data_IF_407998173623
#
_entry.id   IF_407998173623
#
_cell.length_a   1.000
_cell.length_b   1.000
_cell.length_c   1.000
_cell.angle_alpha   90.00
_cell.angle_beta   90.00
_cell.angle_gamma   90.00
#
_symmetry.space_group_name_H-M   'P 1'
#
loop_
_entity.id
_entity.type
_entity.pdbx_description
1 polymer ?
#
# COMPACT_ATOMS: atom_id res chain seq x y z
N UNK A 1 3.65 0.11 13.87
CA UNK A 1 3.04 -1.55 13.62
C UNK A 1 3.18 -1.24 11.84
N UNK A 2 3.76 -2.41 11.37
CA UNK A 2 3.62 -2.69 10.33
C UNK A 2 3.03 -4.49 9.46
N UNK A 3 2.76 -4.35 8.56
CA UNK A 3 2.50 -5.63 7.51
C UNK A 3 3.73 -5.78 6.42
N UNK A 4 3.61 -5.44 5.38
CA UNK A 4 4.59 -5.50 4.53
C UNK A 4 6.19 -5.03 5.16
N UNK A 5 6.15 -4.68 6.61
CA UNK A 5 7.57 -4.30 7.24
C UNK A 5 8.14 -2.91 6.54
N UNK A 6 7.95 -2.63 5.40
CA UNK A 6 8.27 -1.10 4.70
C UNK A 6 8.39 0.15 5.45
N UNK A 7 6.93 0.33 6.72
CA UNK A 7 7.01 1.05 7.50
C UNK A 7 7.97 1.23 8.60
N UNK A 8 8.09 -0.46 9.32
CA UNK A 8 8.76 -0.33 9.95
C UNK A 8 10.09 -0.57 10.46
N UNK A 9 10.69 -0.73 9.19
CA UNK A 9 11.68 -0.31 8.46
C UNK A 9 11.74 1.01 8.19
N UNK A 10 11.09 2.28 7.95
CA UNK A 10 10.79 3.66 7.68
C UNK A 10 11.09 4.01 9.26
N UNK A 11 10.34 3.14 10.16
CA UNK A 11 10.00 3.63 11.48
C UNK A 11 11.34 3.60 12.10
N UNK A 12 11.93 2.12 12.15
CA UNK A 12 12.89 2.08 12.94
C UNK A 12 14.52 3.03 12.29
N UNK A 13 14.45 3.32 10.96
CA UNK A 13 16.08 3.70 10.83
C UNK A 13 15.53 5.21 11.30
N UNK A 14 14.27 5.96 11.22
CA UNK A 14 14.85 7.32 11.83
C UNK A 14 14.33 7.13 13.11
N UNK A 15 13.89 5.99 13.95
CA UNK A 15 14.40 6.07 15.74
C UNK A 15 16.21 6.21 15.63
N UNK A 16 16.44 4.73 14.98
CA UNK A 16 17.61 4.87 15.23
C UNK A 16 18.74 5.99 14.84
N UNK A 17 18.24 6.98 13.93
CA UNK A 17 19.16 8.38 14.06
C UNK A 17 18.98 9.19 14.93
N UNK A 18 17.46 9.43 15.28
CA UNK A 18 17.02 10.64 16.01
C UNK A 18 17.69 9.68 17.76
N UNK A 19 17.79 8.46 17.85
CA UNK A 19 18.49 8.15 19.50
C UNK A 19 16.98 7.64 20.21
N UNK A 20 15.54 7.77 19.44
CA UNK A 20 14.34 6.74 20.29
C UNK A 20 14.31 5.44 20.05
N UNK A 21 13.62 5.11 21.44
CA UNK A 21 13.53 3.55 21.16
C UNK A 21 12.73 3.30 20.47
N UNK A 22 12.51 2.28 20.02
CA UNK A 22 11.29 1.88 18.68
C UNK A 22 10.83 0.51 19.11
N UNK A 23 9.83 0.37 19.06
CA UNK A 23 8.60 -1.15 19.12
C UNK A 23 8.26 -0.98 17.86
N UNK A 24 8.17 -2.12 17.26
CA UNK A 24 7.24 -2.36 15.95
C UNK A 24 6.11 -3.94 16.48
N UNK A 25 4.88 -3.23 16.42
CA UNK A 25 4.30 -4.25 16.04
C UNK A 25 3.81 -4.90 14.58
N UNK A 26 3.74 -6.34 14.79
CA UNK A 26 3.74 -7.07 13.22
C UNK A 26 3.23 -8.22 13.16
N UNK A 27 2.10 -8.87 12.17
CA UNK A 27 1.38 -9.56 12.74
C UNK A 27 2.03 -10.99 12.35
N UNK A 28 2.03 -12.17 13.03
CA UNK A 28 3.14 -13.58 13.45
C UNK A 28 2.82 -13.76 11.88
N UNK A 29 1.83 -14.45 11.05
CA UNK A 29 2.17 -14.61 9.49
C UNK A 29 3.12 -13.50 8.69
N UNK A 30 3.22 -12.33 8.80
CA UNK A 30 3.75 -11.21 8.14
C UNK A 30 5.38 -11.42 8.66
N UNK A 31 5.73 -11.57 9.89
CA UNK A 31 6.99 -11.71 10.47
C UNK A 31 7.69 -12.62 10.15
N UNK A 32 6.93 -13.55 9.75
CA UNK A 32 7.59 -15.36 8.99
C UNK A 32 7.60 -14.85 7.44
N UNK A 33 6.46 -14.16 6.75
CA UNK A 33 6.51 -14.08 5.34
C UNK A 33 7.72 -12.81 4.94
N UNK A 34 7.42 -11.66 5.63
CA UNK A 34 8.19 -10.66 5.50
C UNK A 34 9.89 -10.70 6.46
N UNK A 35 10.14 -11.82 7.06
CA UNK A 35 11.68 -12.12 7.43
C UNK A 35 12.71 -10.86 7.43
N UNK A 36 13.09 -10.69 5.89
CA UNK A 36 14.36 -9.73 5.45
C UNK A 36 14.03 -8.45 6.11
N UNK A 37 12.26 -8.19 6.07
CA UNK A 37 12.48 -6.34 6.63
C UNK A 37 12.41 -6.68 8.60
N UNK A 38 11.71 -7.96 8.82
CA UNK A 38 12.10 -8.44 10.43
C UNK A 38 13.06 -7.92 10.97
N UNK A 39 14.50 -8.49 10.02
CA UNK A 39 15.66 -8.42 10.33
C UNK A 39 16.37 -7.27 10.02
N UNK A 40 16.38 -6.39 9.85
CA UNK A 40 17.12 -5.00 9.21
C UNK A 40 16.48 -4.00 10.60
N UNK A 41 15.20 -4.42 10.53
CA UNK A 41 14.37 -3.32 12.09
C UNK A 41 14.75 -4.01 12.95
N UNK A 42 15.62 -5.20 13.68
CA UNK A 42 16.09 -5.63 14.63
C UNK A 42 17.58 -5.03 14.84
N UNK A 43 17.93 -5.02 13.52
CA UNK A 43 19.42 -4.63 13.46
C UNK A 43 19.93 -3.11 13.17
N UNK A 44 18.94 -2.77 13.30
CA UNK A 44 18.63 -1.03 13.84
C UNK A 44 18.36 -0.85 15.26
N UNK A 45 17.72 -1.61 15.98
CA UNK A 45 17.71 -1.72 17.26
C UNK A 45 16.56 -1.64 17.84
N UNK A 46 15.36 -1.38 16.29
CA UNK A 46 13.85 -1.64 16.68
C UNK A 46 13.57 -3.02 17.52
N UNK A 47 12.86 -3.26 18.54
CA UNK A 47 12.05 -4.53 18.96
C UNK A 47 10.95 -4.71 18.41
N UNK A 48 10.97 -5.57 17.94
CA UNK A 48 9.59 -6.53 16.68
C UNK A 48 8.94 -7.54 17.40
N UNK A 49 7.99 -7.33 17.82
CA UNK A 49 6.39 -7.59 18.33
C UNK A 49 5.80 -8.16 17.63
N UNK A 50 5.63 -9.91 17.79
CA UNK A 50 5.17 -10.91 16.74
C UNK A 50 3.26 -10.70 17.68
N UNK A 51 2.45 -10.67 17.33
CA UNK A 51 1.12 -10.15 17.08
C UNK A 51 0.39 -11.76 16.97
N UNK A 52 0.67 -12.51 17.90
CA UNK A 52 -0.50 -13.36 17.31
C UNK A 52 -2.17 -13.73 17.39
N UNK A 53 -2.44 -12.77 17.58
CA UNK A 53 -4.47 -13.10 17.41
C UNK A 53 -5.25 -12.47 16.30
N UNK A 54 -6.34 -12.96 16.58
CA UNK A 54 -7.08 -12.90 15.63
C UNK A 54 -6.14 -13.52 14.14
N UNK A 55 -6.21 -12.64 13.01
CA UNK A 55 -5.50 -13.41 11.97
C UNK A 55 -4.01 -13.10 11.75
N UNK A 56 -3.72 -13.12 12.57
CA UNK A 56 -2.27 -12.21 12.58
C UNK A 56 -1.59 -11.58 11.65
N UNK A 57 -2.51 -10.58 11.14
CA UNK A 57 -2.03 -9.90 10.08
C UNK A 57 -1.93 -8.45 10.69
N UNK A 58 -1.65 -7.06 9.69
CA UNK A 58 -1.76 -6.15 9.77
C UNK A 58 -2.39 -5.26 10.37
N UNK A 59 -3.72 -5.78 10.32
CA UNK A 59 -5.22 -5.54 10.72
C UNK A 59 -4.78 -5.45 12.38
N UNK A 60 -4.57 -6.36 13.29
CA UNK A 60 -4.52 -7.29 13.82
C UNK A 60 -3.37 -6.48 14.87
N UNK A 61 -1.90 -6.21 13.96
CA UNK A 61 -0.83 -5.07 14.50
C UNK A 61 -1.52 -3.98 14.85
N UNK A 62 -2.04 -3.27 14.14
CA UNK A 62 -2.64 -1.90 14.16
C UNK A 62 -3.50 -1.96 15.82
N UNK A 63 -4.39 -3.03 15.79
CA UNK A 63 -4.97 -2.91 17.15
C UNK A 63 -4.47 -3.14 18.52
N UNK A 64 -3.22 -4.28 18.46
CA UNK A 64 -2.30 -3.84 19.56
C UNK A 64 -1.18 -2.84 19.68
N UNK A 65 -0.57 -2.11 18.32
CA UNK A 65 0.02 -1.02 18.55
C UNK A 65 -1.17 0.40 19.20
N UNK A 66 -2.69 0.54 18.78
CA UNK A 66 -3.25 0.93 19.83
C UNK A 66 -3.23 1.15 21.17
N UNK A 67 -3.43 -0.12 21.49
CA UNK A 67 -3.67 -0.43 23.05
C UNK A 67 -2.49 -0.35 23.36
N UNK A 68 -1.32 -0.73 22.83
CA UNK A 68 0.13 -0.20 23.67
C UNK A 68 0.02 1.49 23.65
N UNK A 69 -0.56 2.26 22.77
CA UNK A 69 -0.25 3.71 22.67
C UNK A 69 -0.95 4.19 23.57
N UNK A 70 -2.42 3.56 23.66
CA UNK A 70 -3.39 4.40 24.89
C UNK A 70 -3.22 4.02 26.05
N UNK A 71 -1.95 3.48 26.64
CA UNK A 71 -1.48 2.75 27.87
C UNK A 71 -0.18 3.97 28.20
N UNK A 72 0.35 4.07 27.12
CA UNK A 72 2.12 4.94 26.81
C UNK A 72 2.12 6.53 26.19
N UNK A 73 0.89 6.78 26.27
CA UNK A 73 0.75 7.75 25.53
C UNK A 73 1.64 9.15 25.96
N UNK A 74 1.87 9.64 27.32
CA UNK A 74 2.82 10.21 28.03
C UNK A 74 4.05 10.14 27.44
N UNK A 75 4.78 8.95 26.99
CA UNK A 75 6.07 9.09 26.64
C UNK A 75 6.34 8.29 25.16
N UNK A 76 5.17 8.01 24.33
CA UNK A 76 5.51 6.95 23.29
C UNK A 76 4.63 8.15 22.27
N UNK A 77 4.94 8.24 20.95
CA UNK A 77 4.11 8.77 19.75
C UNK A 77 4.08 7.80 18.73
N UNK A 78 3.01 7.52 18.33
CA UNK A 78 2.06 6.58 17.79
C UNK A 78 2.69 6.94 16.18
N UNK A 79 3.40 6.23 15.13
CA UNK A 79 4.06 6.68 13.98
C UNK A 79 3.03 5.84 12.85
N UNK A 80 1.93 6.20 12.77
CA UNK A 80 0.78 5.56 12.09
C UNK A 80 0.78 5.63 10.82
N UNK A 81 1.09 4.27 9.99
CA UNK A 81 2.16 4.72 8.81
C UNK A 81 1.35 4.82 7.55
N UNK A 82 -0.26 5.39 7.19
CA UNK A 82 -0.99 5.72 6.47
C UNK A 82 -1.74 6.44 6.65
N UNK A 83 -2.79 7.16 4.93
CA UNK A 83 -3.65 8.12 5.45
C UNK A 83 -4.99 7.72 5.77
N UNK A 84 -5.04 6.66 7.17
CA UNK A 84 -6.23 6.12 7.83
C UNK A 84 -5.52 6.77 9.19
N UNK A 85 -7.16 6.12 9.77
CA UNK A 85 -7.01 5.88 11.77
C UNK A 85 -7.52 7.55 11.83
N UNK A 86 -7.92 7.74 13.09
CA UNK A 86 -8.08 8.99 13.58
C UNK A 86 -7.65 10.31 13.31
N UNK A 87 -8.60 11.42 13.18
CA UNK A 87 -7.73 12.61 13.10
C UNK A 87 -6.63 12.64 13.97
N UNK A 88 -5.69 13.02 13.86
CA UNK A 88 -4.96 14.16 12.54
C UNK A 88 -4.38 13.04 11.55
N UNK A 89 -4.36 12.01 11.73
CA UNK A 89 -3.20 11.47 11.11
C UNK A 89 -4.03 11.50 9.72
N UNK A 90 -4.91 10.91 8.91
CA UNK A 90 -5.40 11.22 7.42
C UNK A 90 -4.61 12.53 6.63
N UNK A 91 -4.76 13.51 7.67
CA UNK A 91 -4.70 14.98 7.19
C UNK A 91 -2.85 14.94 7.51
N UNK A 92 -2.68 14.88 8.33
CA UNK A 92 -0.62 14.85 8.76
C UNK A 92 -0.47 13.48 7.70
N UNK A 93 -0.14 12.45 7.80
CA UNK A 93 0.03 11.83 6.64
C UNK A 93 -0.05 12.23 5.28
N UNK A 94 -1.18 12.50 4.70
CA UNK A 94 -1.10 13.20 3.60
C UNK A 94 0.07 14.46 3.38
N UNK A 95 -0.51 15.46 4.18
CA UNK A 95 0.77 16.24 4.18
C UNK A 95 1.79 15.98 4.30
N UNK A 96 2.60 15.22 4.60
CA UNK A 96 4.18 15.10 4.41
C UNK A 96 4.02 14.24 3.19
N UNK A 97 3.53 13.69 2.49
CA UNK A 97 2.85 12.63 1.50
C UNK A 97 3.27 13.97 0.54
N UNK A 98 2.91 14.89 0.32
CA UNK A 98 2.32 15.83 -0.77
C UNK A 98 3.13 16.02 -1.24
N UNK A 99 4.48 16.36 -0.95
CA UNK A 99 6.16 16.58 -2.06
C UNK A 99 5.73 15.87 -3.04
N UNK A 100 5.55 15.00 -3.18
CA UNK A 100 5.70 13.82 -4.07
C UNK A 100 4.32 14.37 -5.26
N UNK A 101 3.33 15.14 -5.14
CA UNK A 101 2.73 15.36 -5.85
C UNK A 101 3.33 16.66 -6.73
N UNK A 102 3.49 17.14 -5.73
CA UNK A 102 4.48 18.61 -5.70
C UNK A 102 5.55 18.88 -6.82
N UNK A 103 6.82 17.88 -6.33
CA UNK A 103 7.37 17.22 -7.47
C UNK A 103 6.99 16.77 -8.60
N UNK A 104 6.08 15.96 -8.97
CA UNK A 104 5.71 15.50 -10.32
C UNK A 104 4.71 16.62 -11.05
N UNK A 105 4.18 17.53 -10.30
CA UNK A 105 3.39 18.78 -11.25
C UNK A 105 4.29 19.10 -11.76
N UNK A 106 6.00 19.82 -11.03
CA UNK A 106 7.08 20.17 -11.81
C UNK A 106 8.06 19.85 -12.94
N UNK A 107 8.02 18.28 -12.63
CA UNK A 107 8.40 17.68 -13.49
C UNK A 107 7.64 17.20 -14.65
N UNK A 108 6.04 16.72 -14.51
CA UNK A 108 5.84 16.72 -15.41
C UNK A 108 5.65 17.70 -16.74
N UNK A 109 5.00 19.00 -16.22
CA UNK A 109 4.90 20.58 -16.99
C UNK A 109 6.74 20.58 -17.45
N UNK A 110 7.64 20.10 -17.01
CA UNK A 110 8.78 20.36 -17.87
C UNK A 110 9.32 19.45 -19.25
N UNK A 111 8.72 18.20 -19.23
CA UNK A 111 9.11 16.77 -19.57
C UNK A 111 7.79 16.81 -20.46
N UNK A 112 6.43 17.23 -20.27
CA UNK A 112 5.86 16.82 -21.31
C UNK A 112 5.32 17.97 -22.23
N UNK A 113 5.21 19.35 -21.11
CA UNK A 113 4.73 20.92 -21.77
C UNK A 113 3.50 21.18 -21.13
N UNK A 114 2.68 19.96 -20.84
CA UNK A 114 1.41 19.95 -19.95
C UNK A 114 1.30 19.17 -18.64
N UNK A 115 0.04 19.36 -18.63
CA UNK A 115 -0.28 17.83 -17.09
C UNK A 115 -0.75 16.82 -17.78
N UNK A 116 -0.64 16.03 -16.90
CA UNK A 116 -1.00 14.76 -17.48
C UNK A 116 -2.86 14.37 -17.67
N UNK A 117 -3.27 13.39 -18.36
CA UNK A 117 -4.30 13.29 -18.70
C UNK A 117 -4.78 12.48 -17.59
N UNK A 118 -4.08 11.54 -16.98
CA UNK A 118 -4.33 10.44 -15.88
C UNK A 118 -3.55 10.09 -15.04
N UNK A 119 -3.46 10.18 -13.73
CA UNK A 119 -2.63 9.83 -12.57
C UNK A 119 -2.84 8.44 -12.03
N UNK A 120 -2.19 7.50 -11.93
CA UNK A 120 -2.32 6.22 -11.15
C UNK A 120 -1.43 6.06 -10.44
N UNK A 121 -2.33 6.01 -8.71
CA UNK A 121 -1.22 5.29 -7.90
C UNK A 121 -2.52 3.83 -7.19
N UNK A 122 -1.40 3.28 -6.47
CA UNK A 122 -2.51 1.75 -5.46
C UNK A 122 -2.65 2.33 -4.27
N UNK A 123 -4.01 1.58 -3.95
CA UNK A 123 -4.53 2.16 -2.97
C UNK A 123 -4.43 1.25 -1.90
N UNK A 124 -3.88 0.98 -0.61
CA UNK A 124 -4.17 0.09 0.39
C UNK A 124 -4.44 0.93 1.33
N UNK A 125 -4.13 1.56 2.48
CA UNK A 125 -4.39 2.63 3.34
C UNK A 125 -4.63 4.34 2.26
N UNK A 126 -3.74 4.22 1.54
CA UNK A 126 -3.97 5.21 0.54
C UNK A 126 -3.01 6.45 0.50
N UNK A 127 -1.84 6.09 1.81
CA UNK A 127 -0.92 7.38 1.60
C UNK A 127 -0.19 8.08 0.58
N UNK A 128 0.46 6.83 -0.07
CA UNK A 128 1.57 7.44 -1.81
C UNK A 128 -0.10 8.05 -2.80
N UNK A 129 -1.42 7.56 -2.85
CA UNK A 129 -2.15 7.90 -3.68
C UNK A 129 -2.44 9.40 -3.46
N UNK A 130 -2.90 9.56 -2.21
CA UNK A 130 -2.73 10.69 -1.41
C UNK A 130 -1.68 12.19 -1.71
N UNK A 131 -0.49 11.21 -1.90
CA UNK A 131 1.19 11.94 -1.68
C UNK A 131 0.88 12.95 -2.85
N UNK A 132 0.87 11.78 -4.27
CA UNK A 132 0.95 11.86 -5.79
C UNK A 132 -1.02 12.75 -5.96
N UNK A 133 -1.75 12.51 -5.81
CA UNK A 133 -3.00 13.07 -6.52
C UNK A 133 -2.68 15.08 -5.46
N UNK A 134 -2.65 15.05 -4.41
CA UNK A 134 -2.76 16.03 -3.88
C UNK A 134 -2.03 17.07 -4.59
N UNK A 135 -0.80 17.07 -5.42
CA UNK A 135 -0.27 17.89 -6.55
C UNK A 135 -1.54 18.02 -7.81
N UNK A 136 -2.75 17.24 -7.52
CA UNK A 136 -3.83 17.83 -8.72
C UNK A 136 -5.05 17.48 -8.71
N UNK A 137 -5.14 17.83 -7.16
CA UNK A 137 -6.76 18.32 -6.81
C UNK A 137 -7.58 19.11 -6.99
N UNK A 138 -7.18 20.09 -7.93
CA UNK A 138 -8.21 21.16 -8.41
C UNK A 138 -7.99 20.83 -9.68
N UNK A 139 -7.15 20.35 -10.38
CA UNK A 139 -6.89 20.32 -11.96
C UNK A 139 -8.15 19.53 -12.44
N UNK A 140 -9.68 19.61 -12.96
CA UNK A 140 -10.46 18.97 -13.15
C UNK A 140 -10.21 17.80 -14.28
N UNK A 141 -9.38 18.51 -15.09
CA UNK A 141 -9.35 17.63 -16.69
C UNK A 141 -8.03 16.33 -16.15
N UNK A 142 -7.68 16.35 -14.99
CA UNK A 142 -6.10 15.81 -14.67
C UNK A 142 -7.27 14.18 -13.62
N UNK A 143 -7.62 13.10 -14.43
CA UNK A 143 -7.99 11.80 -13.86
C UNK A 143 -7.25 11.23 -12.72
N UNK A 144 -7.86 11.13 -11.54
CA UNK A 144 -6.51 10.58 -10.47
C UNK A 144 -7.63 9.21 -10.33
N UNK A 145 -6.73 8.26 -10.60
CA UNK A 145 -7.11 6.76 -10.42
C UNK A 145 -6.76 5.90 -9.13
N UNK A 146 -7.15 5.44 -8.75
CA UNK A 146 -6.46 4.58 -7.66
C UNK A 146 -6.72 3.39 -7.70
N UNK A 147 -5.57 2.46 -7.90
CA UNK A 147 -6.03 0.75 -8.06
C UNK A 147 -5.72 0.38 -6.70
N UNK A 148 -6.79 -0.50 -6.48
CA UNK A 148 -7.03 -1.09 -5.32
C UNK A 148 -6.30 -2.82 -5.77
N UNK A 149 -6.30 -3.94 -4.45
CA UNK A 149 -6.01 -4.58 -4.56
C UNK A 149 -7.12 -6.02 -5.32
N UNK A 150 -7.33 -6.08 -6.46
CA UNK A 150 -8.44 -7.26 -6.93
C UNK A 150 -8.32 -8.65 -6.56
N UNK A 151 -7.27 -9.16 -5.70
CA UNK A 151 -6.70 -10.27 -5.11
C UNK A 151 -6.79 -11.05 -6.10
N UNK A 152 -8.04 -12.73 -5.54
CA UNK A 152 -8.16 -13.47 -6.86
C UNK A 152 -9.63 -13.19 -7.45
N UNK A 153 -10.10 -11.87 -7.81
CA UNK A 153 -11.20 -11.45 -8.49
C UNK A 153 -11.96 -10.95 -7.63
N UNK A 154 -13.10 -9.85 -8.19
CA UNK A 154 -13.71 -9.13 -7.19
C UNK A 154 -15.19 -9.73 -7.80
N UNK A 155 -14.97 -11.07 -8.34
CA UNK A 155 -15.86 -11.71 -7.77
C UNK A 155 -15.94 -12.84 -7.23
N UNK A 156 -15.11 -12.98 -5.79
CA UNK A 156 -14.83 -13.71 -5.28
C UNK A 156 -14.68 -12.61 -3.69
N UNK A 157 -14.55 -13.53 -2.36
CA UNK A 157 -14.30 -12.93 -1.62
C UNK A 157 -12.60 -12.85 -1.13
N UNK A 158 -11.94 -12.91 -2.14
CA UNK A 158 -10.43 -13.30 -2.13
C UNK A 158 -9.83 -12.06 -2.40
N UNK A 159 -10.03 -10.65 -2.10
CA UNK A 159 -9.85 -9.19 -2.15
C UNK A 159 -9.53 -8.46 -1.79
N UNK A 160 -8.88 -7.48 -1.27
CA UNK A 160 -8.69 -6.17 -0.55
C UNK A 160 -8.89 -4.53 -1.44
N UNK A 161 -10.30 -4.64 -2.30
CA UNK A 161 -11.09 -4.01 -2.58
C UNK A 161 -12.21 -2.96 -2.28
N UNK A 162 -11.94 -1.77 -1.62
CA UNK A 162 -12.43 -1.27 -0.72
C UNK A 162 -13.82 0.13 -1.51
N UNK A 163 -13.23 0.39 -2.59
CA UNK A 163 -14.16 1.41 -3.13
C UNK A 163 -14.79 0.93 -4.49
N UNK A 164 -14.31 -0.37 -5.18
CA UNK A 164 -14.57 -0.62 -6.36
C UNK A 164 -15.17 -2.11 -6.06
N UNK A 165 -15.29 -2.86 -4.74
CA UNK A 165 -16.37 -3.82 -4.37
C UNK A 165 -18.10 -3.25 -3.70
N UNK A 166 -18.61 -4.03 -4.12
CA UNK A 166 -19.79 -3.75 -4.23
C UNK A 166 -20.51 -4.47 -2.55
N UNK A 167 -19.74 -5.50 -2.04
CA UNK A 167 -20.04 -5.83 -1.29
C UNK A 167 -19.67 -4.66 0.09
N UNK A 168 -18.69 -3.62 -0.23
CA UNK A 168 -18.22 -2.72 1.10
C UNK A 168 -19.38 -2.06 1.26
N UNK A 169 -19.29 -1.34 2.10
CA UNK A 169 -20.13 -0.60 3.21
C UNK A 169 -19.37 0.98 4.00
N UNK A 170 -19.70 1.63 4.01
CA UNK A 170 -18.99 2.58 5.19
C UNK A 170 -19.42 2.21 6.77
N UNK A 171 -18.04 1.94 7.42
CA UNK A 171 -18.25 1.20 9.08
C UNK A 171 -17.80 2.57 9.80
N UNK A 172 -17.28 2.17 10.99
CA UNK A 172 -16.59 3.02 12.17
C UNK A 172 -15.46 1.93 12.50
N UNK A 173 -14.23 1.47 12.54
CA UNK A 173 -13.34 1.00 13.48
C UNK A 173 -11.85 2.05 13.20
N UNK A 174 -10.85 1.08 13.99
CA UNK A 174 -9.45 2.00 14.12
C UNK A 174 -9.82 3.47 14.22
N UNK A 175 -10.74 3.90 15.11
CA UNK A 175 -10.69 5.39 15.25
C UNK A 175 -11.29 6.52 14.30
N UNK A 176 -11.79 5.91 12.93
CA UNK A 176 -12.34 6.45 11.92
C UNK A 176 -13.32 5.87 10.82
N UNK A 177 -13.89 6.67 10.82
CA UNK A 177 -15.68 6.45 9.28
C UNK A 177 -15.02 6.38 8.02
N UNK A 178 -15.00 5.24 7.47
CA UNK A 178 -14.25 4.91 6.05
C UNK A 178 -15.55 4.27 5.18
N UNK A 179 -15.11 3.58 4.10
CA UNK A 179 -15.53 2.01 3.58
C UNK A 179 -14.79 0.96 4.08
N UNK A 180 -15.51 0.22 4.24
CA UNK A 180 -14.47 -1.09 5.04
C UNK A 180 -15.20 -2.29 4.00
N UNK A 181 -14.33 -3.08 4.22
CA UNK A 181 -15.02 -5.08 3.72
C UNK A 181 -15.58 -5.49 4.93
N UNK A 182 -17.05 -5.82 5.20
CA UNK A 182 -17.22 -5.80 6.25
C UNK A 182 -18.82 -6.73 5.81
N UNK A 183 -19.87 -7.60 7.01
CA UNK A 183 -20.86 -8.27 6.64
C UNK A 183 -21.74 -7.34 7.30
N UNK A 184 -22.92 -7.69 7.35
CA UNK A 184 -24.27 -7.21 7.50
C UNK A 184 -24.29 -6.46 8.95
N UNK A 185 -23.67 -7.43 9.43
CA UNK A 185 -23.49 -7.47 10.93
C UNK A 185 -22.37 -6.40 11.58
N UNK A 186 -21.76 -5.59 10.40
CA UNK A 186 -20.43 -4.50 10.59
C UNK A 186 -19.42 -5.52 11.46
N UNK A 187 -19.27 -6.98 10.84
CA UNK A 187 -17.59 -7.92 11.26
C UNK A 187 -17.57 -7.41 10.00
N UNK A 188 -15.88 -7.38 10.35
CA UNK A 188 -14.71 -7.08 9.12
C UNK A 188 -14.41 -8.17 8.16
N UNK A 189 -14.30 -8.32 6.96
CA UNK A 189 -14.12 -9.69 6.32
C UNK A 189 -12.71 -10.02 6.53
N UNK A 190 -11.92 -11.00 5.94
CA UNK A 190 -11.03 -11.54 5.57
C UNK A 190 -10.52 -10.72 3.90
N UNK A 191 -9.42 -9.99 4.20
CA UNK A 191 -9.15 -9.86 2.78
C UNK A 191 -7.69 -10.86 2.19
N UNK A 192 -7.60 -10.37 0.83
CA UNK A 192 -6.35 -10.94 0.06
C UNK A 192 -5.56 -9.83 -0.98
N UNK A 193 -4.33 -10.23 -0.91
CA UNK A 193 -3.56 -9.83 -1.85
C UNK A 193 -2.72 -10.25 -2.16
N UNK A 194 -1.68 -10.31 -3.44
CA UNK A 194 -0.06 -10.87 -3.78
C UNK A 194 0.17 -9.36 -2.99
N UNK A 195 0.11 -8.37 -2.53
CA UNK A 195 0.96 -7.78 -2.52
C UNK A 195 0.55 -7.11 -0.33
N UNK A 196 1.64 -7.74 -0.20
CA UNK A 196 0.87 -7.41 1.85
C UNK A 196 0.57 -5.61 1.96
N UNK A 197 1.11 -5.28 1.10
CA UNK A 197 1.32 -3.32 1.57
C UNK A 197 -0.47 -2.88 0.65
N UNK A 198 -0.66 -3.81 0.21
CA UNK A 198 -2.56 -3.53 -0.04
C UNK A 198 -3.36 -4.19 0.85
N UNK A 199 -2.93 -5.34 1.45
CA UNK A 199 -3.98 -6.32 2.45
C UNK A 199 -4.24 -5.85 3.33
N UNK A 200 -5.75 -4.35 3.11
CA UNK A 200 -5.60 -4.26 4.06
C UNK A 200 -7.28 -4.09 4.47
N UNK A 201 -7.94 -3.71 5.27
CA UNK A 201 -9.58 -3.93 5.14
C UNK A 201 -10.21 -2.47 5.36
N UNK A 202 -9.45 -1.55 5.05
CA UNK A 202 -10.25 -0.36 4.91
C UNK A 202 -9.23 0.82 4.21
N UNK A 203 -9.82 1.84 4.10
CA UNK A 203 -9.42 2.62 3.37
C UNK A 203 -9.19 4.23 3.69
N UNK A 204 -7.88 5.08 3.26
CA UNK A 204 -8.70 6.46 3.62
C UNK A 204 -10.00 7.08 3.84
N UNK A 205 -9.93 8.13 4.82
CA UNK A 205 -11.34 8.73 4.91
C UNK A 205 -11.79 10.08 3.67
N UNK A 206 -10.06 10.43 3.00
CA UNK A 206 -9.84 11.47 2.38
C UNK A 206 -10.45 10.58 0.74
N UNK A 207 -9.66 9.61 0.54
CA UNK A 207 -9.84 8.92 -0.73
C UNK A 207 -10.95 8.40 -1.01
N UNK A 208 -12.22 8.13 0.36
CA UNK A 208 -13.20 7.69 0.81
C UNK A 208 -14.17 9.15 -0.15
N UNK A 209 -14.01 9.91 0.46
CA UNK A 209 -14.66 11.04 0.25
C UNK A 209 -14.60 11.58 -0.97
N UNK A 210 -13.21 11.69 -1.90
CA UNK A 210 -13.06 11.78 -3.16
C UNK A 210 -13.44 11.28 -4.42
N UNK A 211 -13.67 9.61 -3.65
CA UNK A 211 -14.73 8.59 -4.55
C UNK A 211 -16.64 9.38 -4.56
N UNK A 212 -16.66 9.54 -3.58
CA UNK A 212 -18.51 9.87 -3.47
C UNK A 212 -18.89 11.48 -4.14
N UNK A 213 -17.51 11.98 -4.38
CA UNK A 213 -17.78 13.06 -5.21
C UNK A 213 -17.28 13.15 -6.38
N UNK A 214 -17.02 11.85 -6.81
CA UNK A 214 -16.30 11.73 -8.09
C UNK A 214 -15.30 12.40 -8.35
N UNK A 215 -14.09 12.97 -7.76
CA UNK A 215 -13.32 13.87 -8.13
C UNK A 215 -11.70 12.46 -8.61
N UNK A 216 -11.79 11.65 -7.56
CA UNK A 216 -10.86 10.19 -8.18
C UNK A 216 -11.96 8.97 -8.55
N UNK A 217 -11.48 8.29 -9.61
CA UNK A 217 -11.72 7.19 -9.85
C UNK A 217 -11.31 6.04 -9.42
N UNK A 218 -11.89 4.68 -9.04
CA UNK A 218 -10.98 3.66 -8.40
C UNK A 218 -11.40 2.62 -9.31
N UNK A 219 -10.37 2.03 -8.98
CA UNK A 219 -10.33 0.64 -10.15
C UNK A 219 -9.44 -0.93 -9.61
N UNK A 220 -10.18 -1.84 -10.17
CA UNK A 220 -8.74 -2.79 -9.14
C UNK A 220 -7.88 -3.84 -10.20
N UNK A 221 -7.10 -4.23 -9.51
CA UNK A 221 -6.13 -4.89 -9.98
C UNK A 221 -5.55 -6.53 -9.89
N UNK A 222 -6.49 -7.63 -10.62
CA UNK A 222 -5.85 -8.78 -9.99
C UNK A 222 -4.72 -9.21 -9.41
N UNK A 223 -4.06 -10.24 -8.62
CA UNK A 223 -3.03 -10.43 -8.58
C UNK A 223 -2.20 -11.17 -9.96
N UNK A 224 -2.83 -11.51 -10.75
CA UNK A 224 -2.65 -12.34 -12.41
C UNK A 224 -2.31 -11.18 -12.85
N UNK A 225 -3.01 -9.97 -12.86
CA UNK A 225 -2.20 -8.66 -13.91
C UNK A 225 -1.94 -7.72 -13.33
N UNK A 226 -1.43 -7.99 -11.73
CA UNK A 226 -0.05 -7.50 -11.25
C UNK A 226 1.37 -8.04 -11.76
N UNK A 227 1.17 -9.51 -11.69
CA UNK A 227 2.23 -10.10 -12.07
C UNK A 227 3.08 -9.94 -13.70
N UNK A 228 1.69 -9.77 -14.11
CA UNK A 228 1.87 -9.31 -15.72
C UNK A 228 2.37 -7.98 -15.86
N UNK A 229 2.09 -7.02 -14.96
CA UNK A 229 2.62 -5.84 -15.29
C UNK A 229 3.84 -5.58 -14.82
N UNK A 230 4.07 -6.86 -13.57
CA UNK A 230 5.73 -6.10 -13.34
C UNK A 230 6.71 -7.08 -13.92
N UNK A 231 6.21 -8.18 -15.07
CA UNK A 231 7.12 -9.01 -16.17
C UNK A 231 7.32 -7.83 -16.76
N UNK A 232 6.11 -6.79 -17.51
CA UNK A 232 6.63 -6.26 -18.69
C UNK A 232 7.34 -4.84 -17.90
N UNK A 233 7.02 -4.23 -16.50
CA UNK A 233 8.09 -3.33 -16.54
C UNK A 233 9.59 -3.73 -16.18
N UNK A 234 9.83 -4.75 -16.11
CA UNK A 234 10.94 -5.34 -15.70
C UNK A 234 11.57 -5.46 -16.82
N UNK A 235 10.98 -6.56 -17.70
CA UNK A 235 11.27 -6.42 -19.35
C UNK A 235 11.90 -5.83 -20.24
N UNK A 236 10.89 -4.52 -20.48
CA UNK A 236 10.45 -3.01 -21.06
C UNK A 236 11.56 -1.78 -20.60
N UNK A 237 11.94 -1.94 -19.20
CA UNK A 237 12.34 -0.58 -19.24
C UNK A 237 13.40 -1.12 -17.86
N UNK A 238 13.65 -2.71 -17.60
CA UNK A 238 14.80 -2.60 -16.28
C UNK A 238 14.36 -2.48 -14.87
N UNK A 239 12.97 -1.78 -14.65
CA UNK A 239 12.70 -1.73 -13.58
C UNK A 239 11.91 -2.95 -12.71
N UNK A 240 12.66 -3.18 -11.18
CA UNK A 240 11.87 -3.79 -10.61
C UNK A 240 10.91 -2.81 -9.57
N UNK A 241 9.85 -2.96 -9.86
CA UNK A 241 8.64 -2.08 -9.01
C UNK A 241 8.08 -3.22 -7.77
N UNK A 242 8.13 -2.22 -6.52
CA UNK A 242 7.14 -3.36 -5.75
C UNK A 242 5.69 -3.80 -6.09
N UNK A 243 5.39 -4.97 -5.45
CA UNK A 243 4.33 -5.66 -6.16
C UNK A 243 3.00 -4.29 -5.58
N UNK A 244 3.08 -3.70 -4.93
CA UNK A 244 2.14 -2.19 -4.29
C UNK A 244 2.09 -1.75 -5.18
N UNK A 245 3.63 -1.35 -6.28
CA UNK A 245 3.31 -0.31 -7.24
C UNK A 245 3.01 -0.74 -8.64
N UNK A 246 3.21 -2.08 -8.92
CA UNK A 246 2.97 -2.92 -10.04
C UNK A 246 1.52 -3.05 -9.91
N UNK A 247 0.36 -2.71 -9.33
CA UNK A 247 -1.30 -2.64 -9.48
C UNK A 247 -1.04 -1.39 -10.14
N UNK A 248 -0.44 -0.11 -9.93
CA UNK A 248 -0.78 0.63 -10.72
C UNK A 248 -0.54 1.27 -11.88
N UNK A 249 0.50 0.09 -12.14
CA UNK A 249 1.35 0.15 -13.42
C UNK A 249 0.29 -1.14 -14.39
N UNK A 250 -0.50 -1.47 -13.44
CA UNK A 250 -1.36 -2.68 -14.13
C UNK A 250 -2.32 -2.13 -15.19
N UNK A 251 -3.59 -1.27 -14.15
CA UNK A 251 -4.17 -0.56 -13.91
C UNK A 251 -3.65 0.64 -15.28
N UNK A 252 -2.80 1.39 -15.49
CA UNK A 252 -2.07 2.31 -16.34
C UNK A 252 -1.71 1.21 -17.44
N UNK A 253 -1.04 0.21 -17.83
CA UNK A 253 -1.08 -0.56 -19.00
C UNK A 253 -2.87 -0.71 -19.72
N UNK A 254 -3.23 -1.06 -19.13
CA UNK A 254 -5.16 -1.40 -19.06
C UNK A 254 -5.60 -0.56 -19.95
N UNK A 255 -5.65 1.31 -19.09
CA UNK A 255 -6.15 2.20 -20.14
C UNK A 255 -5.23 2.76 -21.45
N UNK A 256 -4.07 2.56 -20.92
CA UNK A 256 -3.09 2.93 -22.29
C UNK A 256 -3.35 2.41 -23.55
N UNK A 257 -3.93 1.13 -23.36
CA UNK A 257 -4.57 -0.01 -24.70
C UNK A 257 -5.02 1.02 -25.53
N UNK A 258 -6.14 1.73 -24.93
CA UNK A 258 -7.31 2.66 -25.19
C UNK A 258 -6.92 4.15 -25.76
N UNK A 259 -6.19 4.58 -25.41
CA UNK A 259 -5.65 5.87 -25.34
C UNK A 259 -4.69 6.47 -26.55
N UNK A 260 -5.04 7.75 -27.06
CA UNK A 260 -4.73 8.17 -27.77
C UNK A 260 -2.98 8.81 -27.89
N UNK A 261 -1.98 8.56 -29.21
CA UNK A 261 -0.42 8.27 -28.79
C UNK A 261 -0.40 9.49 -28.28
N UNK A 262 -0.89 10.74 -28.10
CA UNK A 262 -0.89 11.93 -27.60
C UNK A 262 -0.92 13.05 -26.11
N UNK A 263 -1.71 11.37 -25.62
CA UNK A 263 -2.15 11.66 -24.07
C UNK A 263 -1.21 11.15 -23.13
N UNK A 264 -0.93 11.94 -21.90
CA UNK A 264 -0.12 11.68 -20.99
C UNK A 264 -0.22 11.05 -19.70
N UNK A 265 0.19 10.12 -19.35
CA UNK A 265 -0.24 9.12 -18.13
C UNK A 265 1.01 9.53 -16.76
N UNK A 266 0.63 9.86 -16.17
CA UNK A 266 1.98 9.36 -14.83
C UNK A 266 1.50 8.47 -13.76
N UNK A 267 2.18 7.66 -13.35
CA UNK A 267 2.48 6.13 -12.59
C UNK A 267 2.87 6.45 -11.27
N UNK A 268 2.34 6.66 -10.24
CA UNK A 268 3.23 6.76 -9.06
C UNK A 268 3.89 5.01 -8.73
N UNK A 269 5.08 5.35 -8.71
CA UNK A 269 6.00 3.74 -8.28
C UNK A 269 6.33 3.72 -7.06
N UNK A 270 5.73 3.87 -6.49
CA UNK A 270 5.46 4.12 -4.37
C UNK A 270 6.47 3.29 -4.12
N UNK A 271 7.44 2.09 -4.81
CA UNK A 271 8.42 1.24 -4.30
C UNK A 271 9.06 0.48 -4.89
N UNK A 272 10.31 0.22 -4.63
CA UNK A 272 10.62 -0.93 -4.91
C UNK A 272 11.08 -2.37 -5.10
N UNK A 273 10.76 -3.64 -5.49
CA UNK A 273 10.96 -4.91 -5.63
C UNK A 273 11.68 -5.49 -4.66
N UNK A 274 13.20 -5.13 -4.14
CA UNK A 274 14.23 -5.62 -3.48
C UNK A 274 13.19 -6.66 -2.81
N UNK A 275 12.07 -5.95 -1.93
CA UNK A 275 12.19 -6.21 -0.83
C UNK A 275 11.14 -7.51 -0.95
N UNK A 276 10.76 -7.42 -1.87
CA UNK A 276 9.50 -8.66 -2.38
C UNK A 276 10.21 -9.79 -3.09
N UNK A 277 11.44 -10.11 -2.99
CA UNK A 277 12.26 -10.97 -3.82
C UNK A 277 11.07 -12.36 -3.82
N UNK A 278 11.21 -12.67 -2.61
CA UNK A 278 10.49 -14.16 -2.25
C UNK A 278 9.32 -14.49 -2.79
N UNK A 279 8.72 -13.13 -2.48
CA UNK A 279 6.71 -13.64 -2.77
C UNK A 279 7.04 -13.07 -4.24
N UNK A 280 7.87 -11.97 -5.26
CA UNK A 280 7.96 -12.04 -6.56
C UNK A 280 8.48 -13.34 -7.24
N UNK A 281 9.49 -13.96 -6.94
CA UNK A 281 9.92 -15.30 -7.19
C UNK A 281 8.74 -16.51 -7.16
N UNK A 282 8.05 -16.31 -5.59
CA UNK A 282 6.61 -16.93 -5.79
C UNK A 282 5.92 -16.84 -7.02
N UNK A 283 5.27 -16.17 -6.68
CA UNK A 283 3.98 -15.15 -7.74
C UNK A 283 4.69 -16.16 -9.46
N UNK A 284 5.98 -15.60 -9.71
CA UNK A 284 6.88 -15.83 -10.99
C UNK A 284 6.43 -17.42 -11.17
N UNK A 285 6.91 -18.17 -10.30
CA UNK A 285 6.50 -19.67 -10.21
C UNK A 285 8.04 -19.82 -10.40
N UNK A 286 9.24 -19.75 -9.82
CA UNK A 286 10.89 -19.42 -10.76
C UNK A 286 11.06 -20.76 -9.85
N UNK A 287 11.04 -21.72 -10.41
CA UNK A 287 11.60 -23.59 -10.00
C UNK A 287 13.46 -23.41 -9.09
N UNK A 288 13.89 -22.25 -10.04
CA UNK A 288 15.45 -22.79 -9.58
C UNK A 288 15.44 -21.80 -8.47
N UNK A 289 14.84 -20.55 -8.42
CA UNK A 289 14.61 -19.96 -6.81
C UNK A 289 14.59 -21.10 -5.74
N UNK A 290 13.47 -21.52 -5.79
CA UNK A 290 13.08 -22.75 -4.96
C UNK A 290 14.05 -23.47 -4.66
N UNK A 291 15.26 -24.09 -5.62
CA UNK A 291 16.04 -24.80 -5.78
C UNK A 291 17.20 -24.32 -4.79
N UNK A 292 17.20 -23.03 -5.14
CA UNK A 292 18.55 -22.50 -4.50
C UNK A 292 18.21 -22.01 -3.57
N UNK A 293 16.74 -21.89 -2.66
CA UNK A 293 16.35 -21.26 -1.12
C UNK A 293 16.48 -23.08 -0.20
N UNK A 294 16.56 -24.67 -1.70
CA UNK A 294 16.76 -25.44 -0.85
C UNK A 294 18.05 -25.69 -0.60
N UNK A 295 18.55 -25.23 -1.47
CA UNK A 295 20.84 -25.34 -1.44
C UNK A 295 20.96 -25.06 -0.62
N UNK A 296 20.12 -23.55 0.34
CA UNK A 296 20.89 -22.55 0.94
C UNK A 296 20.46 -23.46 2.61
N UNK A 297 19.29 -23.65 2.58
CA UNK A 297 19.25 -24.25 3.85
C UNK A 297 19.52 -25.71 4.29
N UNK A 298 20.08 -26.54 3.56
CA UNK A 298 21.19 -27.49 3.81
C UNK A 298 22.30 -27.21 4.20
N UNK A 299 22.81 -25.95 3.90
CA UNK A 299 24.22 -25.56 4.03
C UNK A 299 24.73 -25.13 5.14
#
# INVERSE_FOLDING_TARGET
ETGAGQHGVATATMAARMGFDCTIYMGAVDVERQRPNVFWMEQMGAEVIPVTDGTATLKDAINEAFRDWANSMDETHYALGTACGPHPFPLMVSYFQSITGIEAREQILKQAGKLPDRIFACVGGGSNAMGIFSGFLNDEAVELVGIEAGGDGLDTERHASRLTDSGSSTGVAQGYKTYFLQNDEGQMRETHSVAAGLDYIGVSPILSHLHDVNRARFEAATDSEVVDALRMLMRHEGIIAALESAHAVAGALREAATMKPDEVILINLSGRGDKDIFTIADALGDERWQQFLKERANQ
#
